data_IF_653319538962
#
_entry.id   IF_653319538962
#
_cell.length_a   1.000
_cell.length_b   1.000
_cell.length_c   1.000
_cell.angle_alpha   90.00
_cell.angle_beta   90.00
_cell.angle_gamma   90.00
#
_symmetry.space_group_name_H-M   'P 1'
#
loop_
_entity.id
_entity.type
_entity.pdbx_description
1 polymer ?
#
# COMPACT_ATOMS: atom_id res chain seq x y z
N UNK A 1 -20.56 -1.41 18.98
CA UNK A 1 -20.30 -0.21 18.36
C UNK A 1 -21.15 -0.10 17.10
N UNK A 2 -22.05 0.94 16.51
CA UNK A 2 -23.08 0.99 15.98
C UNK A 2 -21.98 1.28 14.45
N UNK A 3 -22.25 0.46 13.38
CA UNK A 3 -21.37 0.63 11.69
C UNK A 3 -21.88 1.84 10.93
N UNK A 4 -20.79 2.49 10.29
CA UNK A 4 -21.47 3.42 9.39
C UNK A 4 -22.62 3.08 8.68
N UNK A 5 -23.47 4.11 8.35
CA UNK A 5 -24.53 3.82 7.49
C UNK A 5 -24.49 4.03 6.31
N UNK A 6 -23.66 2.57 5.65
CA UNK A 6 -23.32 3.27 3.82
C UNK A 6 -23.55 1.41 3.17
N UNK A 7 -23.70 1.40 2.00
CA UNK A 7 -24.03 0.29 1.17
C UNK A 7 -22.84 -0.72 0.63
N UNK A 8 -22.65 -1.46 1.65
CA UNK A 8 -21.57 -2.13 1.67
C UNK A 8 -21.22 -2.69 0.56
N UNK A 9 -22.25 -3.04 0.11
CA UNK A 9 -22.49 -4.59 -1.29
C UNK A 9 -22.25 -3.95 -2.60
N UNK A 10 -21.95 -2.31 -2.68
CA UNK A 10 -22.07 -1.33 -3.75
C UNK A 10 -20.81 -0.36 -3.39
N UNK A 11 -19.97 -0.20 -2.37
CA UNK A 11 -18.99 0.02 -2.13
C UNK A 11 -17.77 0.89 -3.00
N UNK A 12 -17.70 -0.71 -4.15
CA UNK A 12 -16.23 -0.13 -5.03
C UNK A 12 -14.85 0.09 -4.50
N UNK A 13 -14.07 0.59 -5.29
CA UNK A 13 -12.95 0.82 -4.94
C UNK A 13 -12.23 2.24 -4.43
N UNK A 14 -13.76 3.40 -4.91
CA UNK A 14 -13.53 4.75 -4.34
C UNK A 14 -12.67 4.96 -3.00
N UNK A 15 -11.87 6.36 -3.01
CA UNK A 15 -11.12 6.48 -1.60
C UNK A 15 -12.67 7.01 -1.01
N UNK A 16 -12.82 6.77 0.50
CA UNK A 16 -13.79 7.34 1.44
C UNK A 16 -12.88 7.66 2.31
N UNK A 17 -12.81 8.56 2.80
CA UNK A 17 -12.35 9.47 3.50
C UNK A 17 -12.73 9.03 5.71
N UNK A 18 -11.94 8.44 6.25
CA UNK A 18 -12.14 7.94 7.30
C UNK A 18 -11.99 8.81 8.18
N UNK A 19 -12.26 8.62 9.84
CA UNK A 19 -12.22 9.53 11.07
C UNK A 19 -11.04 9.77 11.71
N UNK A 20 -9.67 8.87 11.59
CA UNK A 20 -8.55 8.81 11.58
C UNK A 20 -7.31 8.41 11.36
N UNK A 21 -6.32 8.60 11.45
CA UNK A 21 -5.05 8.44 10.70
C UNK A 21 -3.83 8.05 11.29
N UNK A 22 -2.89 7.60 11.38
CA UNK A 22 -1.53 7.58 12.62
C UNK A 22 -0.72 8.24 11.31
N UNK A 23 0.28 9.30 12.04
CA UNK A 23 1.34 10.09 11.66
C UNK A 23 2.50 9.57 12.45
N UNK A 24 3.56 9.69 12.30
CA UNK A 24 4.99 9.85 12.74
C UNK A 24 6.14 10.48 11.90
N UNK A 25 6.62 11.25 12.56
CA UNK A 25 8.02 11.81 11.76
C UNK A 25 9.12 11.01 12.00
N UNK A 26 10.13 11.16 11.09
CA UNK A 26 11.57 10.56 11.21
C UNK A 26 12.53 12.00 11.14
N UNK A 27 13.02 12.46 12.70
CA UNK A 27 14.02 13.96 11.84
C UNK A 27 14.86 13.60 13.12
N UNK A 28 15.90 14.54 12.92
CA UNK A 28 17.06 14.58 14.09
C UNK A 28 17.68 12.98 13.89
N UNK A 29 17.20 11.79 12.90
CA UNK A 29 18.37 10.36 12.94
C UNK A 29 17.31 9.81 13.50
N UNK A 30 16.08 9.73 14.08
CA UNK A 30 15.10 9.44 14.64
C UNK A 30 13.96 9.23 14.49
N UNK A 31 12.78 8.45 14.80
CA UNK A 31 11.50 7.98 14.87
C UNK A 31 10.67 9.08 15.86
N UNK A 32 10.02 10.28 15.68
CA UNK A 32 9.66 10.53 16.81
C UNK A 32 8.10 9.97 17.23
N UNK A 33 7.71 10.47 18.30
CA UNK A 33 6.65 9.53 18.47
C UNK A 33 5.34 9.87 17.81
N UNK A 34 4.49 9.09 17.28
CA UNK A 34 3.49 9.01 16.42
C UNK A 34 1.90 9.52 17.05
N UNK A 35 1.24 10.05 16.14
CA UNK A 35 0.04 10.38 16.95
C UNK A 35 -0.86 10.05 15.72
N UNK A 36 -2.56 10.17 16.38
CA UNK A 36 -3.80 9.70 15.61
C UNK A 36 -4.09 11.72 15.58
N UNK A 37 -4.90 11.46 14.34
CA UNK A 37 -5.56 12.99 13.43
C UNK A 37 -6.39 12.34 12.70
N UNK A 38 -7.19 13.50 12.38
CA UNK A 38 -8.41 13.70 11.45
C UNK A 38 -7.85 14.34 10.05
N UNK A 39 -6.94 15.49 10.26
CA UNK A 39 -6.17 15.80 8.77
C UNK A 39 -5.70 14.77 8.29
N UNK A 40 -6.53 15.05 6.74
CA UNK A 40 -5.73 14.12 5.61
C UNK A 40 -4.65 14.71 4.98
N UNK A 41 -4.63 16.24 5.18
CA UNK A 41 -3.85 16.96 4.28
C UNK A 41 -2.10 16.79 4.42
N UNK A 42 -1.33 16.42 3.45
CA UNK A 42 -0.19 16.48 3.17
C UNK A 42 0.16 18.14 2.55
N UNK A 43 1.38 18.74 3.37
CA UNK A 43 2.13 20.35 3.02
C UNK A 43 3.34 19.54 2.95
N UNK A 44 4.12 19.68 2.04
CA UNK A 44 5.07 19.21 1.11
C UNK A 44 5.88 20.33 0.57
N UNK A 45 7.56 20.73 0.98
CA UNK A 45 8.37 21.58 0.15
C UNK A 45 8.36 20.84 -1.85
N UNK A 46 8.33 21.89 -2.16
CA UNK A 46 8.45 21.21 -3.84
C UNK A 46 9.15 20.55 -4.32
N UNK A 47 10.64 20.95 -3.65
CA UNK A 47 11.60 19.85 -3.22
C UNK A 47 11.71 18.86 -2.70
N UNK A 48 10.71 18.22 -1.87
CA UNK A 48 10.37 17.14 -1.35
C UNK A 48 11.00 15.62 -1.88
N UNK A 49 11.36 14.93 -1.39
CA UNK A 49 12.74 13.93 -2.05
C UNK A 49 11.42 12.56 -2.87
N UNK A 50 9.76 12.60 -2.26
CA UNK A 50 8.99 12.04 -2.72
C UNK A 50 8.98 12.34 -4.20
N UNK A 51 8.09 13.71 -4.23
CA UNK A 51 8.21 14.70 -5.40
C UNK A 51 8.90 14.25 -6.87
N UNK A 52 10.05 14.85 -6.32
CA UNK A 52 11.84 14.55 -7.35
C UNK A 52 11.81 13.22 -7.67
N UNK A 53 11.96 12.02 -7.01
CA UNK A 53 12.82 10.68 -6.56
C UNK A 53 11.64 9.55 -6.63
N UNK A 54 10.61 10.03 -6.60
CA UNK A 54 9.79 8.69 -5.60
C UNK A 54 10.50 8.00 -4.75
N UNK A 55 10.90 8.40 -3.47
CA UNK A 55 11.80 8.00 -2.32
C UNK A 55 10.15 7.38 -1.57
N UNK A 56 9.30 6.48 -1.65
CA UNK A 56 8.54 6.08 -0.78
C UNK A 56 7.95 4.49 -1.46
N UNK A 57 7.91 3.90 0.09
CA UNK A 57 7.49 2.45 0.20
C UNK A 57 5.57 2.46 0.83
N UNK A 58 5.26 1.56 0.31
CA UNK A 58 3.95 1.44 1.03
C UNK A 58 3.67 0.10 1.38
N UNK A 59 2.47 -0.22 2.10
CA UNK A 59 2.09 -1.60 2.56
C UNK A 59 0.35 -1.57 2.36
N UNK A 60 -0.18 -2.93 1.89
CA UNK A 60 -1.76 -2.88 2.09
C UNK A 60 -1.66 -3.97 2.61
N UNK A 61 -3.10 -4.31 3.54
CA UNK A 61 -3.43 -5.25 4.56
C UNK A 61 -5.03 -4.71 4.78
N UNK A 62 -5.80 -5.58 5.43
CA UNK A 62 -7.12 -5.16 5.59
C UNK A 62 -7.44 -6.12 6.93
N UNK A 63 -8.56 -5.20 7.80
CA UNK A 63 -9.50 -5.55 8.59
C UNK A 63 -10.29 -5.94 8.60
N UNK A 64 -11.25 -7.12 9.19
CA UNK A 64 -12.46 -8.00 8.75
C UNK A 64 -13.14 -7.94 9.93
N UNK A 65 -14.75 -7.87 9.81
CA UNK A 65 -15.21 -8.51 10.71
C UNK A 65 -15.24 -10.30 10.78
N UNK A 66 -15.52 -10.56 11.82
CA UNK A 66 -15.69 -11.95 11.86
C UNK A 66 -16.96 -12.35 12.62
N UNK A 67 -17.67 -13.31 12.15
CA UNK A 67 -18.93 -14.22 12.48
C UNK A 67 -19.07 -13.42 13.79
N UNK A 68 -18.49 -13.89 14.59
CA UNK A 68 -18.94 -13.22 16.20
C UNK A 68 -18.71 -11.85 16.66
N UNK A 69 -18.25 -10.84 15.42
CA UNK A 69 -18.34 -9.26 15.54
C UNK A 69 -16.94 -9.13 15.80
N UNK A 70 -15.99 -9.94 16.35
CA UNK A 70 -15.13 -9.45 16.37
C UNK A 70 -14.10 -8.72 15.09
N UNK A 71 -13.17 -7.66 15.27
CA UNK A 71 -12.72 -7.52 14.56
C UNK A 71 -11.08 -7.72 14.43
N UNK A 72 -10.53 -8.72 13.16
CA UNK A 72 -9.26 -9.02 12.99
C UNK A 72 -8.51 -8.25 11.48
N UNK A 73 -6.68 -8.81 11.82
CA UNK A 73 -5.81 -8.41 10.67
C UNK A 73 -5.42 -9.81 10.76
N UNK A 74 -4.89 -9.71 9.30
CA UNK A 74 -4.14 -10.95 8.79
C UNK A 74 -2.94 -10.53 8.58
N UNK A 75 -1.92 -11.19 10.07
CA UNK A 75 -0.62 -11.23 10.15
C UNK A 75 0.49 -9.95 9.16
N UNK A 76 -0.26 -8.70 10.13
CA UNK A 76 0.29 -7.30 10.28
C UNK A 76 2.25 -7.61 10.28
N UNK A 77 2.25 -8.33 11.11
CA UNK A 77 3.91 -8.47 11.35
C UNK A 77 4.92 -8.92 9.80
N UNK A 78 4.30 -9.65 8.73
CA UNK A 78 4.97 -9.94 8.01
C UNK A 78 4.85 -8.63 6.75
N UNK A 79 3.55 -7.68 6.69
CA UNK A 79 3.62 -6.62 6.00
C UNK A 79 4.41 -5.83 6.83
N UNK A 80 5.12 -5.81 8.05
CA UNK A 80 6.07 -4.77 8.74
C UNK A 80 7.50 -4.81 7.78
N UNK A 81 7.68 -6.35 7.90
CA UNK A 81 9.25 -6.81 7.65
C UNK A 81 9.21 -6.53 5.89
N UNK A 82 8.22 -6.99 5.08
CA UNK A 82 8.12 -6.39 3.99
C UNK A 82 8.40 -4.80 3.52
N UNK A 83 8.06 -4.01 4.50
CA UNK A 83 7.79 -2.35 4.93
C UNK A 83 9.42 -2.25 5.28
N UNK A 84 10.15 -2.60 6.30
CA UNK A 84 11.38 -2.75 6.72
C UNK A 84 12.26 -2.90 4.97
N UNK A 85 12.02 -4.24 4.56
CA UNK A 85 13.03 -5.18 3.03
C UNK A 85 12.87 -3.33 2.28
N UNK A 86 11.51 -3.17 1.97
CA UNK A 86 11.22 -1.94 1.01
C UNK A 86 12.28 -0.95 1.32
N UNK A 87 12.29 -0.16 2.25
CA UNK A 87 12.69 0.81 2.67
C UNK A 87 14.27 0.92 2.81
N UNK A 88 14.95 -0.11 3.37
CA UNK A 88 16.52 -0.43 3.33
C UNK A 88 16.16 -0.05 1.60
N UNK A 89 16.07 -1.09 1.14
CA UNK A 89 16.44 -1.13 -0.61
C UNK A 89 16.31 0.43 -0.90
N UNK A 90 15.40 1.71 -1.08
CA UNK A 90 15.06 2.52 -1.14
C UNK A 90 16.34 3.66 -0.11
N UNK A 91 16.80 3.21 0.78
CA UNK A 91 17.89 3.89 1.61
C UNK A 91 17.00 4.91 2.58
N UNK A 92 15.90 4.12 3.20
CA UNK A 92 15.07 4.64 3.88
C UNK A 92 15.07 4.11 5.24
N UNK A 93 15.15 5.32 6.37
CA UNK A 93 14.97 4.35 7.76
C UNK A 93 14.00 3.61 8.08
N UNK A 94 14.09 1.96 8.48
CA UNK A 94 12.85 1.19 8.25
C UNK A 94 12.03 1.60 9.85
N UNK A 95 10.82 1.79 9.50
CA UNK A 95 9.96 1.92 10.74
C UNK A 95 9.85 0.76 11.41
N UNK A 96 10.15 0.95 12.69
CA UNK A 96 10.07 -0.25 14.03
C UNK A 96 9.19 -1.39 13.63
N UNK A 97 9.17 -2.32 13.71
CA UNK A 97 8.18 -3.39 13.58
C UNK A 97 7.00 -3.27 14.73
N UNK A 98 7.26 -3.44 15.57
CA UNK A 98 5.98 -2.86 16.93
C UNK A 98 5.48 -1.90 17.11
N UNK A 99 5.90 -0.70 16.21
CA UNK A 99 5.28 0.75 16.37
C UNK A 99 4.24 0.74 14.93
N UNK A 100 4.72 -0.40 14.20
CA UNK A 100 3.88 -0.67 12.80
C UNK A 100 2.49 -1.15 13.49
N UNK A 101 2.90 -2.24 13.86
CA UNK A 101 1.57 -2.99 14.39
C UNK A 101 0.68 -2.18 15.19
N UNK A 102 1.31 -1.80 15.97
CA UNK A 102 0.64 -0.17 17.25
C UNK A 102 0.05 0.56 16.36
N UNK A 103 0.66 0.91 15.37
CA UNK A 103 -0.45 2.04 14.38
C UNK A 103 -1.51 1.31 13.46
N UNK A 104 -1.65 0.23 13.20
CA UNK A 104 -2.43 -1.05 12.67
C UNK A 104 -3.35 -1.27 13.68
N UNK A 105 -3.39 -1.66 15.12
CA UNK A 105 -4.23 -1.39 16.08
C UNK A 105 -4.76 -0.20 16.58
N UNK A 106 -4.17 0.84 16.30
CA UNK A 106 -4.31 2.11 16.79
C UNK A 106 -5.88 2.79 15.78
N UNK A 107 -5.55 2.49 14.42
CA UNK A 107 -6.28 3.22 13.23
C UNK A 107 -7.57 2.09 13.03
N UNK A 108 -7.65 0.88 13.61
CA UNK A 108 -8.22 -0.31 13.30
C UNK A 108 -9.30 0.59 14.42
N UNK A 109 -8.96 0.33 15.56
CA UNK A 109 -9.91 0.78 16.66
C UNK A 109 -10.56 2.11 16.70
N UNK A 110 -9.64 3.04 16.08
CA UNK A 110 -10.62 4.53 15.63
C UNK A 110 -11.18 4.79 14.60
N UNK A 111 -11.17 3.88 13.77
CA UNK A 111 -12.02 3.73 12.64
C UNK A 111 -12.98 2.45 12.50
N UNK A 112 -13.65 1.70 14.06
CA UNK A 112 -14.11 0.50 14.09
C UNK A 112 -15.47 0.67 13.25
N UNK A 113 -16.08 1.65 13.63
CA UNK A 113 -17.34 2.32 12.61
C UNK A 113 -17.56 2.03 10.80
N UNK A 114 -16.14 2.19 10.67
CA UNK A 114 -15.60 1.67 9.25
C UNK A 114 -15.33 0.56 8.68
N UNK A 115 -15.33 -0.89 9.69
CA UNK A 115 -15.18 -1.50 9.55
C UNK A 115 -16.58 -2.36 8.82
N UNK A 116 -16.72 -3.19 7.42
CA UNK A 116 -17.53 -3.28 7.04
C UNK A 116 -18.30 -4.81 7.86
N UNK A 117 -19.18 -5.17 7.58
CA UNK A 117 -20.72 -5.92 8.40
C UNK A 117 -19.67 -7.79 8.30
N UNK A 118 -19.56 -8.28 8.60
CA UNK A 118 -19.84 -10.26 8.16
C UNK A 118 -20.62 -10.20 7.37
N UNK A 119 -20.50 -10.73 6.01
CA UNK A 119 -20.91 -10.91 5.34
C UNK A 119 -21.31 -10.18 4.04
N UNK A 120 -20.57 -9.05 4.34
CA UNK A 120 -21.10 -8.15 2.98
C UNK A 120 -19.99 -8.29 1.92
N UNK A 121 -19.11 -8.97 2.13
CA UNK A 121 -18.22 -9.04 1.15
C UNK A 121 -17.51 -7.96 1.21
N UNK A 122 -17.12 -6.87 1.89
CA UNK A 122 -16.71 -5.75 1.64
C UNK A 122 -15.59 -5.85 3.15
N UNK A 123 -14.48 -5.11 2.89
CA UNK A 123 -13.27 -4.89 3.92
C UNK A 123 -13.22 -3.33 4.31
N UNK A 124 -12.18 -3.24 5.49
CA UNK A 124 -11.44 -2.18 5.90
C UNK A 124 -9.76 -2.44 5.00
N UNK A 125 -9.89 -1.74 3.97
CA UNK A 125 -8.10 -1.51 3.61
C UNK A 125 -7.59 -0.58 4.21
N UNK A 126 -6.45 -0.94 4.51
CA UNK A 126 -5.39 -0.24 5.38
C UNK A 126 -4.25 -0.01 4.92
N UNK A 127 -3.42 1.25 4.74
CA UNK A 127 -2.57 1.53 3.63
C UNK A 127 -1.67 2.32 4.39
N UNK A 128 -0.57 1.67 4.96
CA UNK A 128 0.63 1.96 5.53
C UNK A 128 1.53 2.67 4.25
N UNK A 129 2.29 3.61 4.50
CA UNK A 129 3.22 4.56 3.52
C UNK A 129 4.57 5.37 4.22
N UNK A 130 5.61 5.37 3.38
CA UNK A 130 6.39 6.25 4.03
C UNK A 130 7.06 7.01 3.06
N UNK A 131 7.47 8.22 2.91
CA UNK A 131 7.61 8.67 2.17
C UNK A 131 9.02 9.78 2.41
N UNK A 132 10.00 10.55 1.75
CA UNK A 132 10.90 11.57 1.98
C UNK A 132 9.91 12.46 1.79
N UNK A 133 10.16 13.33 3.08
CA UNK A 133 9.91 15.10 3.23
C UNK A 133 10.44 15.69 3.18
N UNK A 134 11.90 15.58 3.45
CA UNK A 134 12.38 16.95 3.40
C UNK A 134 13.18 17.57 2.06
N UNK A 135 13.47 18.68 1.56
CA UNK A 135 13.56 18.92 0.44
C UNK A 135 15.05 17.68 -0.20
N UNK A 136 15.41 17.83 -1.59
CA UNK A 136 16.25 17.24 -1.85
C UNK A 136 16.26 17.72 -3.58
N UNK A 137 17.58 18.04 -3.85
CA UNK A 137 18.23 18.38 -5.17
C UNK A 137 18.60 17.25 -5.65
N UNK A 138 19.64 17.38 -5.10
CA UNK A 138 20.55 16.43 -5.28
C UNK A 138 20.20 14.79 -5.65
N UNK A 139 20.79 13.64 -6.34
CA UNK A 139 20.10 12.37 -6.17
C UNK A 139 20.90 11.66 -4.82
N UNK A 140 20.33 12.30 -4.24
CA UNK A 140 20.74 11.25 -2.79
C UNK A 140 19.55 11.01 -1.51
N UNK A 141 19.56 10.47 -0.36
CA UNK A 141 18.89 9.82 0.78
C UNK A 141 18.27 10.94 1.29
N UNK A 142 17.07 10.93 1.86
CA UNK A 142 16.51 12.43 2.59
C UNK A 142 16.92 12.43 3.50
N UNK A 143 16.67 13.80 4.12
CA UNK A 143 17.39 13.50 5.94
C UNK A 143 16.05 13.30 6.91
N UNK A 144 14.79 13.87 6.71
CA UNK A 144 13.47 13.23 7.40
C UNK A 144 12.76 12.66 6.22
N UNK A 145 11.58 11.93 6.69
CA UNK A 145 10.94 10.94 6.37
C UNK A 145 9.26 11.56 7.16
N UNK A 146 8.09 10.74 6.76
CA UNK A 146 7.30 10.68 7.65
C UNK A 146 6.50 9.05 7.43
N UNK A 147 6.13 8.71 8.31
CA UNK A 147 5.52 7.34 8.07
C UNK A 147 3.69 7.48 8.41
N UNK A 148 2.67 6.97 7.15
CA UNK A 148 1.50 7.80 7.89
C UNK A 148 0.59 5.98 7.48
N UNK A 149 -0.23 5.95 7.78
CA UNK A 149 -0.96 5.02 8.14
C UNK A 149 -2.94 5.50 8.24
N UNK A 150 -3.62 5.37 6.90
CA UNK A 150 -5.09 5.70 6.58
C UNK A 150 -5.41 4.42 6.51
N UNK A 151 -6.76 4.77 6.69
CA UNK A 151 -7.71 3.46 6.17
C UNK A 151 -9.02 3.82 4.96
N UNK A 152 -9.33 3.06 4.57
CA UNK A 152 -10.89 3.33 3.70
C UNK A 152 -11.77 2.02 3.43
N UNK A 153 -13.11 1.78 3.04
CA UNK A 153 -13.70 0.61 3.49
C UNK A 153 -13.44 0.16 1.87
N UNK A 154 -13.98 -0.73 1.54
CA UNK A 154 -13.76 -1.51 -0.09
C UNK A 154 -14.30 -2.48 0.13
N UNK A 155 -15.06 -2.75 -1.40
CA UNK A 155 -15.66 -4.10 -1.73
C UNK A 155 -14.36 -4.41 -2.35
N UNK A 156 -15.47 -5.86 -2.82
CA UNK A 156 -14.77 -6.97 -3.42
C UNK A 156 -13.89 -6.61 -4.71
N UNK A 157 -12.72 -6.96 -4.69
CA UNK A 157 -11.57 -6.57 -6.07
C UNK A 157 -12.42 -6.97 -7.24
N UNK A 158 -13.28 -8.45 -7.53
CA UNK A 158 -13.53 -8.96 -8.46
C UNK A 158 -15.31 -8.50 -8.16
N UNK A 159 -15.91 -7.79 -8.77
CA UNK A 159 -17.24 -7.53 -8.38
C UNK A 159 -18.58 -9.20 -8.53
N UNK A 160 -18.14 -9.54 -9.52
CA UNK A 160 -18.66 -11.09 -9.96
C UNK A 160 -18.40 -12.39 -9.35
N UNK A 161 -17.24 -12.40 -8.21
CA UNK A 161 -16.31 -13.85 -7.49
C UNK A 161 -15.29 -13.76 -8.49
N UNK A 162 -14.90 -14.94 -8.16
CA UNK A 162 -13.66 -15.72 -8.72
C UNK A 162 -13.82 -16.00 -10.14
N UNK A 163 -13.75 -15.03 -11.23
CA UNK A 163 -14.27 -15.81 -12.94
C UNK A 163 -12.57 -15.62 -13.51
N UNK A 164 -12.65 -16.43 -14.36
CA UNK A 164 -11.52 -16.25 -15.31
C UNK A 164 -11.37 -14.90 -15.70
N UNK A 165 -9.75 -14.24 -15.92
CA UNK A 165 -9.29 -12.81 -16.78
C UNK A 165 -8.37 -13.30 -17.53
N UNK A 166 -8.72 -12.62 -18.57
CA UNK A 166 -7.65 -12.48 -19.72
C UNK A 166 -6.62 -11.46 -19.47
N UNK A 167 -5.30 -12.33 -19.87
CA UNK A 167 -4.31 -11.21 -19.76
C UNK A 167 -3.38 -11.19 -21.02
N UNK A 168 -3.38 -10.18 -21.43
CA UNK A 168 -1.57 -9.42 -22.47
C UNK A 168 -0.49 -9.92 -21.71
N UNK A 169 0.28 -10.67 -22.65
CA UNK A 169 1.70 -10.33 -22.22
C UNK A 169 2.17 -8.94 -22.66
N UNK A 170 2.84 -8.30 -21.61
CA UNK A 170 3.55 -6.88 -22.09
C UNK A 170 4.61 -6.96 -22.35
N UNK A 171 5.12 -6.31 -23.36
CA UNK A 171 6.16 -5.77 -24.19
C UNK A 171 6.86 -4.77 -23.14
N UNK A 172 6.47 -4.55 -22.48
CA UNK A 172 7.03 -3.58 -21.22
C UNK A 172 7.52 -3.95 -20.09
N UNK A 173 8.68 -4.02 -19.50
CA UNK A 173 9.32 -3.96 -18.24
C UNK A 173 8.91 -3.97 -17.13
N UNK A 174 8.39 -4.29 -15.96
CA UNK A 174 7.59 -3.81 -14.43
C UNK A 174 9.06 -3.78 -13.61
N UNK A 175 9.34 -4.86 -13.76
CA UNK A 175 10.80 -5.86 -12.67
C UNK A 175 12.19 -5.59 -13.24
N UNK A 176 12.75 -4.94 -13.31
CA UNK A 176 14.07 -5.27 -14.10
C UNK A 176 14.75 -6.19 -12.82
N UNK A 177 15.62 -7.18 -13.77
CA UNK A 177 16.51 -8.14 -12.89
C UNK A 177 17.24 -7.69 -11.36
N UNK A 178 18.52 -6.85 -11.26
CA UNK A 178 19.19 -5.76 -9.90
C UNK A 178 17.90 -4.53 -9.90
N UNK A 179 16.61 -4.38 -10.45
CA UNK A 179 16.18 -3.66 -9.48
C UNK A 179 15.56 -3.24 -8.81
N UNK A 180 14.20 -2.78 -8.82
CA UNK A 180 13.13 -2.30 -7.47
C UNK A 180 12.22 -3.24 -7.35
N UNK A 181 11.84 -4.35 -8.20
CA UNK A 181 10.59 -5.09 -8.41
C UNK A 181 10.27 -5.54 -7.62
N UNK A 182 11.15 -5.95 -6.47
CA UNK A 182 11.38 -6.80 -5.42
C UNK A 182 10.90 -6.39 -4.00
N UNK A 183 10.80 -4.53 -4.36
CA UNK A 183 9.89 -4.09 -3.05
C UNK A 183 8.75 -3.52 -3.67
N UNK A 184 8.05 -3.17 -2.36
CA UNK A 184 6.99 -2.67 -2.12
C UNK A 184 6.68 -0.67 -2.46
N UNK A 185 7.19 -0.24 -3.60
CA UNK A 185 7.32 1.02 -4.11
C UNK A 185 6.67 1.42 -4.63
N UNK A 186 6.32 2.34 -5.04
CA UNK A 186 5.25 3.63 -6.31
C UNK A 186 5.58 3.60 -7.10
N UNK A 187 7.30 3.88 -7.21
CA UNK A 187 7.41 4.10 -8.78
C UNK A 187 7.71 2.74 -9.81
N UNK A 188 7.48 1.17 -8.56
CA UNK A 188 6.97 -0.09 -9.85
C UNK A 188 6.15 -0.13 -10.60
N UNK A 189 4.61 0.76 -9.47
CA UNK A 189 3.09 0.83 -9.98
C UNK A 189 2.82 1.36 -11.37
N UNK A 190 3.94 2.96 -11.01
CA UNK A 190 3.63 3.87 -12.36
C UNK A 190 3.95 3.21 -13.04
N UNK A 191 5.47 2.81 -13.36
CA UNK A 191 6.15 2.07 -14.31
C UNK A 191 4.75 0.91 -14.95
N UNK A 192 3.50 0.39 -14.50
CA UNK A 192 2.71 -0.59 -15.12
C UNK A 192 1.51 0.52 -16.11
N UNK A 193 1.56 1.68 -15.38
CA UNK A 193 0.36 2.38 -15.74
C UNK A 193 -0.15 2.74 -17.44
N UNK A 194 0.89 2.25 -18.34
CA UNK A 194 0.46 2.61 -19.56
C UNK A 194 0.57 1.02 -19.99
N UNK A 195 1.37 -0.06 -20.15
CA UNK A 195 1.03 -1.19 -19.99
C UNK A 195 -0.59 -1.58 -19.93
N UNK A 196 -1.05 -1.50 -18.46
CA UNK A 196 -2.55 -1.51 -18.22
C UNK A 196 -3.74 -1.01 -19.21
N UNK A 197 -3.48 0.70 -19.11
CA UNK A 197 -4.34 1.46 -19.82
C UNK A 197 -4.15 0.30 -21.45
N UNK A 198 -3.26 0.34 -21.69
CA UNK A 198 -3.16 -0.67 -23.18
C UNK A 198 -3.59 -1.55 -23.58
N UNK A 199 -3.79 -2.35 -22.30
CA UNK A 199 -4.20 -3.88 -22.04
C UNK A 199 -5.68 -3.94 -22.38
N UNK A 200 -6.22 -2.83 -21.18
CA UNK A 200 -7.71 -2.77 -21.04
C UNK A 200 -8.35 -1.78 -22.30
N UNK A 201 -7.29 -1.23 -23.45
CA UNK A 201 -7.96 -0.49 -24.28
C UNK A 201 -8.20 -1.23 -25.71
N UNK A 202 -7.83 -2.71 -25.52
CA UNK A 202 -7.48 -4.23 -26.31
C UNK A 202 -8.65 -5.21 -25.70
N UNK A 203 -9.10 -4.71 -24.32
CA UNK A 203 -10.23 -5.93 -24.38
C UNK A 203 -9.38 -6.85 -23.26
N UNK A 204 -8.72 -6.84 -22.98
CA UNK A 204 -7.84 -7.55 -21.48
C UNK A 204 -7.98 -6.91 -20.08
N UNK A 205 -8.47 -7.83 -19.11
CA UNK A 205 -8.67 -7.73 -17.70
C UNK A 205 -7.32 -7.20 -17.13
N UNK A 206 -5.83 -7.68 -17.54
CA UNK A 206 -4.33 -7.12 -16.54
C UNK A 206 -3.45 -7.88 -17.71
N UNK A 207 -2.32 -7.37 -17.52
CA UNK A 207 -0.83 -7.80 -17.91
C UNK A 207 -0.20 -8.90 -17.39
N UNK A 208 0.66 -9.74 -18.07
CA UNK A 208 1.24 -10.84 -17.80
C UNK A 208 2.50 -9.56 -18.15
N UNK A 209 3.61 -9.38 -16.88
CA UNK A 209 5.12 -8.79 -17.54
C UNK A 209 5.84 -10.05 -17.38
N UNK A 210 6.52 -9.83 -18.65
CA UNK A 210 7.88 -10.80 -18.53
C UNK A 210 9.26 -9.94 -17.99
N UNK A 211 9.91 -11.38 -17.56
CA UNK A 211 11.46 -11.05 -17.13
C UNK A 211 12.15 -10.85 -18.23
N UNK A 212 13.14 -10.27 -18.11
CA UNK A 212 14.09 -9.60 -19.34
C UNK A 212 14.86 -11.02 -19.60
N UNK A 213 15.13 -11.70 -18.77
CA UNK A 213 15.97 -12.44 -19.23
C UNK A 213 15.75 -14.15 -19.73
N UNK A 214 16.17 -14.80 -20.83
CA UNK A 214 15.62 -15.58 -21.28
C UNK A 214 14.85 -16.46 -20.99
N UNK A 215 15.02 -17.05 -19.68
CA UNK A 215 14.79 -18.37 -19.11
C UNK A 215 13.62 -17.85 -17.93
N UNK A 216 13.37 -16.39 -17.81
CA UNK A 216 12.44 -16.29 -16.64
C UNK A 216 11.18 -15.69 -17.29
N UNK A 217 10.44 -16.62 -17.23
CA UNK A 217 8.78 -16.26 -16.94
C UNK A 217 8.44 -15.08 -15.88
N UNK A 218 7.74 -14.25 -15.50
CA UNK A 218 7.56 -13.58 -14.83
C UNK A 218 6.60 -14.77 -13.66
N UNK A 219 6.94 -14.75 -12.74
CA UNK A 219 6.32 -14.98 -11.39
C UNK A 219 8.05 -16.49 -11.12
N UNK A 220 8.92 -16.46 -11.32
CA UNK A 220 10.41 -17.45 -10.79
C UNK A 220 10.77 -16.51 -9.71
N UNK A 221 10.95 -15.19 -9.68
CA UNK A 221 11.41 -14.20 -8.66
C UNK A 221 9.77 -13.79 -7.71
N UNK A 222 9.38 -13.55 -7.84
CA UNK A 222 7.64 -12.94 -7.53
C UNK A 222 6.88 -14.39 -6.69
N UNK A 223 7.84 -15.76 -7.08
CA UNK A 223 7.05 -16.68 -6.47
C UNK A 223 7.64 -16.79 -4.96
N UNK A 224 9.17 -16.43 -4.66
CA UNK A 224 9.56 -16.41 -3.11
C UNK A 224 9.14 -15.69 -2.26
N UNK A 225 8.66 -14.72 -2.61
CA UNK A 225 8.34 -13.63 -1.71
C UNK A 225 6.97 -12.68 -1.75
N UNK A 226 5.85 -13.53 -2.69
CA UNK A 226 4.20 -13.38 -2.48
C UNK A 226 3.68 -14.69 -2.20
N UNK A 227 4.29 -15.65 -1.67
CA UNK A 227 3.81 -16.84 -0.84
C UNK A 227 3.72 -16.67 0.48
#
# INVERSE_FOLDING_TARGET
MEKKDMDWGNIGFAYHTTDQRYVADFKNGQWQEGYMTGDATLVLNECAGILQYCQEVFEGLKAYTTADGSIVTFRPDLNAERMIDSAMRMEMPPFPKERFIEAVEKVVRANAAWVPSYGSGATLYLRPYMYASSPVIGVKPADEYQFRLFCTPVGPYFKEGAKPITLCVSDFDRAAPHGTGHIKAGLNYAMSLHANVTAHANGFDENLFLDRSEERRVGKECRSRWS
#
